data_IF_846833413620
#
_entry.id   IF_846833413620
#
_cell.length_a   1.000
_cell.length_b   1.000
_cell.length_c   1.000
_cell.angle_alpha   90.00
_cell.angle_beta   90.00
_cell.angle_gamma   90.00
#
_symmetry.space_group_name_H-M   'P 1'
#
loop_
_entity.id
_entity.type
_entity.pdbx_description
1 polymer ?
#
# COMPACT_ATOMS: atom_id res chain seq x y z
N UNK A 1 -76.95 -27.06 6.81
CA UNK A 1 -77.78 -28.34 7.02
C UNK A 1 -76.03 -28.88 7.49
N UNK A 2 -76.24 -29.39 9.19
CA UNK A 2 -75.83 -30.37 9.84
C UNK A 2 -74.56 -29.98 11.49
N UNK A 3 -74.08 -30.20 11.73
CA UNK A 3 -75.30 -30.37 13.49
C UNK A 3 -74.61 -29.68 14.56
N UNK A 4 -74.98 -29.31 15.43
CA UNK A 4 -75.68 -30.12 17.21
C UNK A 4 -74.29 -31.49 17.36
N UNK A 5 -74.11 -30.64 18.81
CA UNK A 5 -74.36 -30.66 19.87
C UNK A 5 -73.33 -30.80 20.90
N UNK A 6 -73.81 -29.88 22.50
CA UNK A 6 -73.58 -30.35 23.47
C UNK A 6 -72.35 -30.79 24.32
N UNK A 7 -72.56 -29.75 25.61
CA UNK A 7 -72.48 -30.38 27.55
C UNK A 7 -70.97 -30.53 27.91
N UNK A 8 -71.06 -29.62 28.75
CA UNK A 8 -69.88 -29.60 29.81
C UNK A 8 -70.06 -31.23 30.98
N UNK A 9 -68.99 -30.90 31.74
CA UNK A 9 -68.82 -30.78 32.75
C UNK A 9 -67.60 -30.81 33.70
N UNK A 10 -67.60 -30.21 34.52
CA UNK A 10 -67.20 -29.62 35.95
C UNK A 10 -66.00 -30.77 36.67
N UNK A 11 -64.93 -30.18 37.25
CA UNK A 11 -63.98 -30.95 38.12
C UNK A 11 -62.95 -30.44 38.73
N UNK A 12 -62.36 -29.49 39.75
CA UNK A 12 -61.52 -29.65 40.77
C UNK A 12 -59.83 -29.21 40.28
N UNK A 13 -59.44 -27.93 40.57
CA UNK A 13 -58.68 -27.79 41.51
C UNK A 13 -56.85 -28.38 42.02
N UNK A 14 -55.79 -27.09 41.11
CA UNK A 14 -54.93 -27.29 42.08
C UNK A 14 -54.08 -25.86 42.04
N UNK A 15 -54.01 -24.94 43.17
CA UNK A 15 -52.87 -24.03 43.20
C UNK A 15 -51.90 -24.32 43.49
N UNK A 16 -51.13 -23.41 42.83
CA UNK A 16 -49.39 -23.31 42.67
C UNK A 16 -49.24 -21.63 42.08
N UNK A 17 -48.88 -20.86 43.25
CA UNK A 17 -47.92 -19.70 43.07
C UNK A 17 -48.11 -18.77 41.90
N UNK A 18 -48.93 -17.92 42.44
CA UNK A 18 -48.67 -15.91 41.74
C UNK A 18 -47.43 -15.59 41.62
N UNK A 19 -46.32 -15.66 40.78
CA UNK A 19 -45.49 -14.88 41.03
C UNK A 19 -45.44 -13.55 40.16
N UNK A 20 -45.10 -12.21 41.01
CA UNK A 20 -45.84 -10.86 40.39
C UNK A 20 -45.12 -10.51 39.21
N UNK A 21 -45.68 -10.32 37.82
CA UNK A 21 -45.65 -9.76 36.87
C UNK A 21 -44.56 -8.30 37.05
N UNK A 22 -43.21 -8.14 36.78
CA UNK A 22 -42.47 -7.37 36.71
C UNK A 22 -42.69 -6.16 35.87
N UNK A 23 -42.70 -4.97 36.00
CA UNK A 23 -43.41 -3.64 35.20
C UNK A 23 -42.47 -3.43 34.02
N UNK A 24 -42.67 -3.25 32.51
CA UNK A 24 -41.80 -3.41 31.63
C UNK A 24 -40.77 -1.96 31.88
N UNK A 25 -40.81 -1.27 33.10
CA UNK A 25 -39.68 -0.38 33.37
C UNK A 25 -38.30 -0.79 34.43
N UNK A 26 -38.97 -1.38 34.73
CA UNK A 26 -38.13 -2.38 35.84
C UNK A 26 -36.76 -3.09 35.04
N UNK A 27 -37.34 -3.77 34.03
CA UNK A 27 -36.64 -5.27 33.08
C UNK A 27 -36.20 -4.12 32.17
N UNK A 28 -36.53 -2.73 31.79
CA UNK A 28 -35.57 -1.92 30.70
C UNK A 28 -34.55 -1.25 31.73
N UNK A 29 -34.55 -0.74 33.01
CA UNK A 29 -33.41 -0.68 33.60
C UNK A 29 -32.47 -1.61 34.27
N UNK A 30 -32.67 -2.73 34.19
CA UNK A 30 -32.27 -4.25 34.77
C UNK A 30 -31.70 -4.31 33.48
N UNK A 31 -32.18 -4.54 32.63
CA UNK A 31 -31.42 -4.21 31.18
C UNK A 31 -29.65 -3.09 30.79
N UNK A 32 -30.40 -2.27 31.06
CA UNK A 32 -29.35 -0.66 31.15
C UNK A 32 -28.28 -1.07 32.21
N UNK A 33 -28.71 -0.73 33.36
CA UNK A 33 -27.95 -1.34 34.09
C UNK A 33 -26.69 -2.39 34.40
N UNK A 34 -27.51 -3.66 33.18
CA UNK A 34 -27.13 -4.91 33.25
C UNK A 34 -25.66 -4.30 32.34
N UNK A 35 -26.12 -3.95 31.05
CA UNK A 35 -25.38 -3.51 29.75
C UNK A 35 -24.37 -2.57 30.16
N UNK A 36 -24.74 -1.69 31.15
CA UNK A 36 -23.68 -0.87 31.83
C UNK A 36 -22.23 -1.55 32.08
N UNK A 37 -22.87 -2.08 33.76
CA UNK A 37 -22.33 -3.24 34.56
C UNK A 37 -21.30 -4.08 33.24
N UNK A 38 -21.99 -4.73 32.56
CA UNK A 38 -20.60 -5.57 31.64
C UNK A 38 -19.70 -4.90 30.72
N UNK A 39 -20.20 -3.50 30.34
CA UNK A 39 -19.69 -2.74 29.76
C UNK A 39 -18.21 -2.41 30.07
N UNK A 40 -18.44 -1.94 31.80
CA UNK A 40 -17.72 -1.37 32.63
C UNK A 40 -16.62 -2.82 32.99
N UNK A 41 -17.33 -3.87 33.39
CA UNK A 41 -16.69 -5.21 33.35
C UNK A 41 -15.25 -5.37 32.36
N UNK A 42 -16.18 -5.32 31.18
CA UNK A 42 -15.50 -5.22 29.96
C UNK A 42 -14.30 -4.18 29.66
N UNK A 43 -14.66 -3.06 30.27
CA UNK A 43 -13.65 -2.36 29.58
C UNK A 43 -12.22 -2.41 30.90
N UNK A 44 -12.91 -2.59 32.09
CA UNK A 44 -11.82 -2.35 33.33
C UNK A 44 -11.16 -3.83 32.97
N UNK A 45 -11.39 -5.26 32.38
CA UNK A 45 -10.88 -6.27 31.68
C UNK A 45 -9.92 -5.91 30.72
N UNK A 46 -10.32 -5.00 29.76
CA UNK A 46 -9.30 -4.45 28.61
C UNK A 46 -8.25 -3.34 28.96
N UNK A 47 -8.63 -2.75 30.02
CA UNK A 47 -7.98 -1.78 30.69
C UNK A 47 -6.64 -2.35 31.81
N UNK A 48 -7.09 -3.20 32.33
CA UNK A 48 -6.14 -4.06 33.21
C UNK A 48 -5.16 -5.01 32.70
N UNK A 49 -5.88 -5.80 30.90
CA UNK A 49 -4.96 -6.46 29.92
C UNK A 49 -4.01 -5.63 29.76
N UNK A 50 -4.01 -4.08 29.55
CA UNK A 50 -3.22 -2.97 28.66
C UNK A 50 -2.33 -2.27 29.86
N UNK A 51 -2.26 -2.48 31.27
CA UNK A 51 -1.45 -1.66 31.88
C UNK A 51 -0.75 -2.95 32.05
N UNK A 52 -0.63 -4.55 31.96
CA UNK A 52 0.34 -5.13 32.54
C UNK A 52 0.39 -6.25 31.72
N UNK A 53 0.81 -5.57 30.59
CA UNK A 53 2.18 -6.48 29.35
C UNK A 53 3.48 -5.10 29.91
N UNK A 54 4.54 -6.60 30.47
CA UNK A 54 5.75 -6.21 30.44
C UNK A 54 6.19 -6.22 29.15
N UNK A 55 7.62 -4.90 28.91
CA UNK A 55 7.95 -5.23 27.69
C UNK A 55 9.08 -5.93 27.72
N UNK A 56 8.67 -7.07 26.94
CA UNK A 56 9.56 -8.10 26.55
C UNK A 56 8.90 -9.43 25.65
N UNK A 57 8.46 -8.90 24.38
CA UNK A 57 8.26 -9.98 23.43
C UNK A 57 8.64 -9.18 22.38
N UNK A 58 9.80 -8.19 22.15
CA UNK A 58 10.41 -7.74 20.75
C UNK A 58 12.10 -8.53 20.61
N UNK A 59 12.16 -9.29 21.36
CA UNK A 59 13.74 -10.00 21.67
C UNK A 59 13.70 -11.69 21.93
N UNK A 60 12.25 -12.01 21.72
CA UNK A 60 12.28 -13.45 22.21
C UNK A 60 11.96 -14.31 20.60
N UNK A 61 12.10 -13.83 19.71
CA UNK A 61 12.33 -14.46 18.12
C UNK A 61 13.76 -14.52 18.21
N UNK A 62 15.00 -13.58 18.47
CA UNK A 62 16.08 -13.66 18.33
C UNK A 62 17.07 -14.25 18.83
N UNK A 63 16.64 -15.49 20.01
CA UNK A 63 17.48 -16.44 20.28
C UNK A 63 17.28 -17.35 20.57
N UNK A 64 16.59 -18.12 20.12
CA UNK A 64 15.57 -19.53 20.02
C UNK A 64 16.79 -20.30 18.62
N UNK A 65 17.98 -21.02 18.86
CA UNK A 65 17.97 -22.05 18.14
C UNK A 65 16.95 -23.35 18.23
N UNK A 66 16.29 -23.86 17.07
CA UNK A 66 15.61 -24.84 16.99
C UNK A 66 16.42 -25.79 17.25
N UNK A 67 16.56 -26.41 18.59
CA UNK A 67 16.73 -28.21 18.51
C UNK A 67 15.78 -28.54 18.32
N UNK A 68 16.11 -29.18 16.57
CA UNK A 68 15.60 -30.24 15.86
C UNK A 68 15.90 -31.84 16.58
N UNK A 69 15.21 -32.24 17.21
CA UNK A 69 15.47 -33.77 17.94
C UNK A 69 15.26 -34.68 16.73
N UNK A 70 16.24 -35.30 16.15
CA UNK A 70 15.70 -35.91 15.00
C UNK A 70 15.60 -37.48 15.65
N UNK A 71 14.00 -37.87 15.16
CA UNK A 71 13.86 -39.48 14.87
C UNK A 71 14.62 -40.07 13.58
N UNK A 72 16.15 -41.10 14.30
CA UNK A 72 16.68 -41.75 13.17
C UNK A 72 15.61 -41.78 12.06
N UNK A 73 15.57 -41.51 11.21
CA UNK A 73 15.16 -42.90 9.96
C UNK A 73 16.52 -42.40 8.90
N UNK A 74 16.87 -44.27 8.83
CA UNK A 74 17.88 -44.56 8.19
C UNK A 74 17.61 -44.31 6.81
N UNK A 75 18.03 -43.17 5.85
CA UNK A 75 17.92 -43.39 4.17
C UNK A 75 19.28 -43.05 3.79
N UNK A 76 19.40 -44.10 2.93
CA UNK A 76 20.78 -44.04 2.00
C UNK A 76 21.49 -42.59 1.44
N UNK A 77 22.75 -42.77 1.20
CA UNK A 77 23.57 -41.12 1.51
C UNK A 77 23.04 -40.75 0.16
N UNK A 78 22.46 -39.67 0.14
CA UNK A 78 22.31 -38.47 -1.38
C UNK A 78 23.56 -37.93 -1.43
N UNK A 79 24.08 -37.08 -2.63
CA UNK A 79 25.41 -36.81 -2.95
C UNK A 79 24.85 -35.24 -2.16
N UNK A 80 26.08 -34.83 -1.77
CA UNK A 80 25.96 -33.19 -0.92
C UNK A 80 25.66 -32.37 -1.97
N UNK A 81 24.40 -31.78 -2.23
CA UNK A 81 24.47 -30.62 -2.90
C UNK A 81 25.21 -29.76 -1.96
N UNK A 82 25.20 -28.45 -3.23
CA UNK A 82 26.27 -27.16 -2.47
C UNK A 82 25.15 -26.40 -1.61
N UNK A 83 25.62 -26.02 -0.61
CA UNK A 83 24.73 -24.77 0.06
C UNK A 83 24.10 -23.34 -0.98
N UNK A 84 22.79 -23.41 -0.79
CA UNK A 84 22.83 -22.02 -1.76
C UNK A 84 23.38 -21.20 -1.35
N UNK A 85 23.91 -20.36 -2.41
CA UNK A 85 24.85 -18.82 -2.09
C UNK A 85 24.07 -18.28 -1.38
N UNK A 86 24.69 -17.35 -0.14
CA UNK A 86 24.31 -16.37 0.54
C UNK A 86 23.91 -15.60 -0.39
N UNK A 87 22.45 -14.93 0.01
CA UNK A 87 21.91 -13.60 -0.67
C UNK A 87 22.73 -12.35 -0.72
N UNK A 88 22.69 -11.76 -1.84
CA UNK A 88 23.72 -10.76 -2.39
C UNK A 88 23.45 -9.46 -1.18
N UNK A 89 24.04 -9.37 0.13
CA UNK A 89 23.52 -8.48 1.16
C UNK A 89 24.50 -6.89 0.02
N UNK A 90 23.46 -5.70 -0.71
CA UNK A 90 24.21 -4.98 -1.14
C UNK A 90 24.28 -3.83 0.51
N UNK A 91 25.55 -4.16 0.56
CA UNK A 91 25.74 -2.88 1.46
C UNK A 91 25.99 -1.94 0.50
N UNK A 92 25.11 -0.94 0.06
CA UNK A 92 26.03 -0.10 -0.12
C UNK A 92 26.31 1.27 1.26
N UNK A 93 28.06 0.95 1.27
CA UNK A 93 28.42 1.10 2.15
C UNK A 93 29.72 2.05 1.79
N UNK A 94 29.64 3.28 1.37
CA UNK A 94 30.68 4.11 1.15
C UNK A 94 31.21 4.22 3.12
N UNK A 95 32.55 3.99 3.26
CA UNK A 95 33.42 3.91 4.32
C UNK A 95 32.55 5.23 5.21
N UNK A 96 32.30 4.82 6.15
CA UNK A 96 32.59 6.20 7.06
C UNK A 96 33.72 6.59 7.50
N UNK A 97 34.00 8.62 7.23
CA UNK A 97 35.44 8.73 7.71
C UNK A 97 35.35 8.81 9.05
N UNK A 98 36.28 8.30 10.36
CA UNK A 98 36.47 8.07 11.74
C UNK A 98 35.56 9.25 12.05
N UNK A 99 34.67 9.19 13.01
CA UNK A 99 33.81 9.97 13.41
C UNK A 99 34.28 10.56 15.49
N UNK A 100 35.28 11.15 14.81
CA UNK A 100 35.39 12.29 16.31
C UNK A 100 34.29 12.97 16.32
N UNK A 101 33.26 13.37 17.63
CA UNK A 101 32.40 14.26 17.57
C UNK A 101 33.58 15.83 18.18
N UNK A 102 33.27 16.90 17.07
CA UNK A 102 33.52 18.30 17.54
C UNK A 102 32.57 18.53 18.45
N UNK A 103 33.18 19.11 19.52
CA UNK A 103 32.58 19.83 21.20
C UNK A 103 32.63 21.29 20.98
N UNK A 104 32.74 21.38 19.71
CA UNK A 104 32.28 23.30 19.48
C UNK A 104 30.66 23.31 18.90
N UNK A 105 30.48 22.10 18.22
CA UNK A 105 28.99 21.77 17.73
C UNK A 105 27.58 22.11 18.79
N UNK A 106 26.89 23.02 18.59
CA UNK A 106 25.42 23.23 19.56
C UNK A 106 24.67 21.70 19.14
N UNK A 107 24.17 21.20 20.83
CA UNK A 107 23.21 20.21 20.36
C UNK A 107 21.98 19.77 19.42
N UNK A 108 21.72 21.83 18.80
CA UNK A 108 20.55 21.79 18.16
C UNK A 108 20.48 21.59 16.72
N UNK A 109 21.88 21.15 16.35
CA UNK A 109 22.20 21.06 14.73
C UNK A 109 22.36 19.36 14.66
N UNK A 110 21.85 19.15 13.31
CA UNK A 110 21.79 17.46 13.73
C UNK A 110 22.73 17.56 12.75
N UNK A 111 23.80 16.50 13.25
CA UNK A 111 25.38 15.97 12.90
C UNK A 111 25.60 15.95 11.51
N UNK A 112 24.28 15.45 11.01
CA UNK A 112 24.29 15.32 9.86
C UNK A 112 24.38 16.27 8.55
N UNK A 113 23.59 17.36 9.02
CA UNK A 113 23.96 18.69 8.37
C UNK A 113 25.44 19.41 8.46
N UNK A 114 25.67 19.18 9.90
CA UNK A 114 27.32 19.90 10.32
C UNK A 114 28.18 18.94 9.30
N UNK A 115 28.13 17.79 8.98
CA UNK A 115 28.86 17.08 8.50
C UNK A 115 28.78 17.21 6.83
N UNK A 116 27.72 17.69 6.34
CA UNK A 116 27.46 18.24 5.53
C UNK A 116 28.22 19.47 4.70
N UNK A 117 27.71 20.02 5.71
CA UNK A 117 28.46 21.44 5.52
C UNK A 117 30.01 21.34 5.89
N UNK A 118 30.93 20.62 6.73
CA UNK A 118 31.97 20.88 7.01
C UNK A 118 32.84 19.90 6.24
N UNK A 119 32.20 19.11 5.32
CA UNK A 119 32.96 18.61 4.30
C UNK A 119 34.20 19.20 3.63
N UNK A 120 35.16 18.84 3.89
CA UNK A 120 37.06 19.21 3.72
C UNK A 120 37.34 18.76 2.44
N UNK A 121 37.68 18.68 1.46
CA UNK A 121 38.12 18.35 0.35
C UNK A 121 38.53 16.58 -0.06
N UNK A 122 37.88 15.94 0.82
CA UNK A 122 38.09 14.08 0.66
C UNK A 122 37.39 13.39 -0.26
N UNK A 123 35.97 13.68 0.08
CA UNK A 123 35.09 12.78 -0.86
C UNK A 123 36.10 13.86 -2.28
N UNK A 124 36.57 12.61 -2.96
CA UNK A 124 37.02 13.09 -4.29
C UNK A 124 35.96 14.37 -4.87
N UNK A 125 36.47 15.32 -5.34
CA UNK A 125 35.92 16.11 -6.24
C UNK A 125 35.46 15.96 -7.52
N UNK A 126 34.19 15.54 -7.33
CA UNK A 126 33.39 14.73 -8.80
C UNK A 126 33.38 16.77 -9.43
N UNK A 127 33.50 17.15 -9.58
CA UNK A 127 33.14 18.32 -10.50
C UNK A 127 31.84 18.92 -10.01
N UNK A 128 31.32 20.20 -9.24
CA UNK A 128 30.33 20.76 -9.04
C UNK A 128 29.50 20.47 -10.51
N UNK A 129 28.08 19.62 -10.53
CA UNK A 129 27.47 19.23 -11.53
C UNK A 129 27.49 20.91 -12.35
N UNK A 130 27.56 21.45 -13.38
CA UNK A 130 27.24 22.64 -14.10
C UNK A 130 25.90 22.69 -14.34
N UNK A 131 25.17 23.35 -14.15
CA UNK A 131 23.64 23.89 -14.26
C UNK A 131 23.23 23.54 -15.75
N UNK A 132 22.74 22.30 -16.30
CA UNK A 132 22.29 22.31 -17.40
C UNK A 132 21.48 23.64 -18.22
N UNK A 133 21.69 23.70 -19.44
CA UNK A 133 21.24 25.08 -19.87
C UNK A 133 19.72 25.25 -19.92
N UNK A 134 18.62 26.50 -19.84
CA UNK A 134 17.46 26.41 -19.58
C UNK A 134 16.68 25.08 -20.97
N UNK A 135 16.48 24.37 -20.93
CA UNK A 135 15.50 24.00 -22.29
C UNK A 135 14.44 24.34 -22.23
N UNK A 136 14.47 25.37 -22.84
CA UNK A 136 13.04 25.89 -23.45
C UNK A 136 12.58 25.22 -24.00
N UNK A 137 11.97 24.07 -23.96
CA UNK A 137 10.90 22.85 -24.22
C UNK A 137 9.27 23.53 -24.09
N UNK A 138 8.63 24.05 -24.69
CA UNK A 138 7.46 24.26 -24.69
C UNK A 138 6.49 23.23 -24.38
N UNK A 139 6.92 21.78 -23.68
CA UNK A 139 6.01 20.86 -22.91
C UNK A 139 5.65 21.29 -22.09
N UNK A 140 4.12 21.62 -21.86
CA UNK A 140 3.48 21.59 -20.07
C UNK A 140 3.71 20.32 -19.55
N UNK A 141 3.99 20.68 -18.04
CA UNK A 141 4.23 19.54 -17.23
C UNK A 141 2.74 18.56 -17.55
N UNK A 142 2.92 17.11 -17.34
CA UNK A 142 2.02 16.28 -17.20
C UNK A 142 0.80 17.13 -16.12
N UNK A 143 -0.21 16.86 -16.57
CA UNK A 143 -1.56 17.38 -15.52
C UNK A 143 -1.41 16.47 -14.08
N UNK A 144 -1.12 15.37 -13.98
CA UNK A 144 -0.57 14.70 -12.61
C UNK A 144 0.35 15.52 -11.41
N UNK A 145 1.33 16.69 -11.85
CA UNK A 145 2.00 17.07 -11.41
C UNK A 145 1.54 18.06 -10.56
N UNK A 146 -0.08 18.76 -11.13
CA UNK A 146 -1.07 19.75 -10.48
C UNK A 146 -0.99 19.25 -8.72
N UNK A 147 -1.15 17.82 -8.42
CA UNK A 147 -1.00 17.66 -7.32
C UNK A 147 0.02 17.64 -6.01
N UNK A 148 1.03 17.72 -6.47
CA UNK A 148 2.27 18.19 -5.89
C UNK A 148 1.62 19.29 -4.83
N UNK A 149 0.67 20.58 -5.79
CA UNK A 149 0.68 21.63 -5.48
C UNK A 149 -0.23 21.71 -3.87
N UNK A 150 -1.19 20.42 -4.25
CA UNK A 150 -2.35 20.21 -3.36
C UNK A 150 -1.63 19.62 -1.75
N UNK A 151 -0.97 18.33 -2.52
CA UNK A 151 -0.45 17.39 -1.03
C UNK A 151 0.71 18.60 -0.48
N UNK A 152 1.27 19.86 -1.01
CA UNK A 152 1.83 20.46 -0.60
C UNK A 152 1.00 21.86 0.10
N UNK A 153 0.57 21.76 0.18
CA UNK A 153 -0.53 23.23 0.27
C UNK A 153 -1.20 23.36 1.89
N UNK A 154 -1.18 22.00 2.81
CA UNK A 154 -0.97 22.48 3.86
C UNK A 154 0.42 22.83 4.78
N UNK A 155 1.33 22.71 4.45
CA UNK A 155 2.47 23.39 5.08
C UNK A 155 2.47 25.01 4.28
N UNK A 156 1.82 25.11 3.06
CA UNK A 156 2.17 26.42 2.47
C UNK A 156 1.29 27.22 3.37
N UNK A 157 -0.36 26.45 3.60
CA UNK A 157 -0.79 27.35 4.11
C UNK A 157 -0.41 28.14 5.42
N UNK A 158 0.26 26.96 6.47
CA UNK A 158 0.76 27.20 7.43
C UNK A 158 2.72 28.07 7.67
N UNK A 159 2.65 28.45 6.65
CA UNK A 159 4.01 29.89 5.96
C UNK A 159 5.18 29.17 5.54
N UNK A 160 4.79 27.52 5.80
CA UNK A 160 6.22 27.01 5.59
C UNK A 160 6.53 25.63 6.15
N UNK A 161 7.37 25.07 6.20
CA UNK A 161 7.82 23.94 7.02
C UNK A 161 9.00 24.29 7.66
N UNK A 162 8.75 24.29 9.11
CA UNK A 162 9.42 24.26 10.20
C UNK A 162 10.58 22.95 10.32
N UNK A 163 11.79 23.53 11.23
CA UNK A 163 12.69 22.34 11.68
C UNK A 163 11.84 21.28 12.63
N UNK A 164 10.87 21.70 13.62
CA UNK A 164 10.30 20.96 14.58
C UNK A 164 8.86 20.19 13.43
N UNK A 165 8.48 21.06 12.51
CA UNK A 165 7.46 20.01 11.68
C UNK A 165 8.41 18.62 10.93
N UNK A 166 9.58 19.21 10.81
CA UNK A 166 10.42 18.02 9.81
C UNK A 166 11.00 16.99 10.76
N UNK A 167 11.32 17.39 12.20
CA UNK A 167 11.54 16.52 13.14
C UNK A 167 10.71 15.80 13.46
N UNK A 168 9.05 15.86 13.78
CA UNK A 168 8.04 15.21 14.62
C UNK A 168 7.49 14.11 13.21
N UNK A 169 8.09 14.30 11.83
CA UNK A 169 7.89 13.49 10.93
C UNK A 169 8.70 12.51 11.26
N UNK A 170 10.29 12.23 12.26
CA UNK A 170 11.17 11.06 12.40
C UNK A 170 10.33 10.00 12.90
N UNK A 171 8.97 10.39 13.80
CA UNK A 171 8.48 9.52 14.68
C UNK A 171 8.42 8.22 13.46
N UNK A 172 7.37 8.18 12.88
CA UNK A 172 7.41 7.23 11.58
C UNK A 172 7.89 6.81 10.47
N UNK A 173 9.22 7.90 10.10
CA UNK A 173 10.27 7.29 9.01
C UNK A 173 10.61 6.45 9.11
N UNK A 174 11.37 5.87 7.81
CA UNK A 174 11.76 4.96 7.75
C UNK A 174 13.41 5.05 7.57
N UNK A 175 13.86 6.42 6.52
CA UNK A 175 14.72 7.08 6.60
C UNK A 175 14.25 8.90 6.49
N UNK A 176 15.40 9.47 6.22
CA UNK A 176 15.84 10.97 6.58
C UNK A 176 16.79 11.07 5.34
N UNK A 177 16.15 11.89 4.02
CA UNK A 177 17.10 12.30 2.95
C UNK A 177 17.33 13.88 3.23
N UNK A 178 18.55 14.00 3.16
CA UNK A 178 19.20 15.22 2.60
C UNK A 178 19.67 15.60 1.11
N UNK A 179 19.66 16.53 0.45
CA UNK A 179 20.03 17.16 -0.90
C UNK A 179 20.84 18.27 -0.51
N UNK A 180 22.06 18.54 -0.52
CA UNK A 180 23.06 19.70 -0.47
C UNK A 180 23.68 18.92 -1.28
N UNK A 181 24.18 20.48 -2.52
CA UNK A 181 24.75 21.08 -2.95
C UNK A 181 24.74 19.77 -4.40
N UNK A 182 23.49 19.39 -4.53
CA UNK A 182 23.57 18.17 -5.64
C UNK A 182 23.83 16.59 -5.22
N UNK A 183 24.59 16.75 -3.97
CA UNK A 183 24.91 15.41 -3.33
C UNK A 183 23.58 14.70 -2.08
N UNK A 184 23.05 13.57 -2.31
CA UNK A 184 22.27 12.75 -1.09
C UNK A 184 22.79 12.11 -0.31
N UNK A 185 22.82 12.23 0.91
CA UNK A 185 22.82 12.06 2.21
C UNK A 185 21.72 11.42 2.83
N UNK A 186 21.63 10.01 3.19
CA UNK A 186 20.42 9.50 3.49
C UNK A 186 20.91 9.10 5.38
N UNK A 187 20.16 9.03 6.53
CA UNK A 187 20.45 8.61 7.36
C UNK A 187 19.17 7.74 7.81
N UNK A 188 19.34 6.60 7.56
CA UNK A 188 18.08 5.22 8.60
C UNK A 188 17.90 5.37 9.59
N UNK A 189 16.71 5.54 9.92
CA UNK A 189 16.20 5.47 11.23
C UNK A 189 15.25 4.27 11.86
N UNK A 190 14.55 3.48 10.61
CA UNK A 190 14.12 2.40 10.78
C UNK A 190 13.83 1.15 9.74
N UNK A 191 14.34 0.12 9.77
CA UNK A 191 14.14 -0.62 8.48
C UNK A 191 12.90 -0.42 7.80
N UNK A 192 13.12 -0.61 6.30
CA UNK A 192 11.85 -0.56 5.35
C UNK A 192 11.72 -2.23 5.22
N UNK A 193 10.33 -2.58 4.99
CA UNK A 193 9.77 -3.50 4.29
C UNK A 193 10.79 -3.94 3.36
N UNK A 194 11.30 -4.89 2.72
CA UNK A 194 12.14 -5.39 1.68
C UNK A 194 13.29 -4.12 1.80
N UNK A 195 13.42 -4.43 -0.21
CA UNK A 195 14.52 -2.66 -1.00
C UNK A 195 13.80 -2.13 -0.63
N UNK A 196 12.71 -1.42 0.02
CA UNK A 196 12.23 -0.11 -0.81
C UNK A 196 12.49 0.94 -0.46
N UNK A 197 12.87 1.46 0.91
CA UNK A 197 14.08 2.07 1.01
C UNK A 197 15.14 2.77 -0.54
N UNK A 198 15.61 1.51 -0.30
CA UNK A 198 16.51 1.19 -1.62
C UNK A 198 16.38 1.88 -2.98
N UNK A 199 15.15 1.42 -3.18
CA UNK A 199 14.56 1.84 -4.91
C UNK A 199 14.11 2.91 -4.49
N UNK A 200 13.89 3.49 -3.35
CA UNK A 200 13.07 5.21 -3.68
C UNK A 200 14.66 6.08 -3.32
N UNK A 201 15.46 5.46 -2.47
CA UNK A 201 16.80 6.06 -2.92
C UNK A 201 17.24 6.22 -4.04
N UNK A 202 17.53 5.22 -4.87
CA UNK A 202 17.87 4.94 -6.28
C UNK A 202 17.36 6.08 -7.27
N UNK A 203 15.65 6.18 -6.74
CA UNK A 203 14.75 7.20 -7.86
C UNK A 203 15.40 8.66 -7.46
N UNK A 204 15.86 8.80 -6.19
CA UNK A 204 16.02 10.40 -6.20
C UNK A 204 17.52 10.50 -6.29
N UNK A 205 18.69 9.22 -6.47
CA UNK A 205 19.71 9.61 -7.29
C UNK A 205 19.96 9.58 -8.76
N UNK A 206 18.78 8.92 -9.53
CA UNK A 206 18.39 9.12 -11.01
C UNK A 206 18.05 10.17 -11.33
N UNK A 207 17.38 10.98 -9.92
CA UNK A 207 17.17 12.39 -10.36
C UNK A 207 18.06 13.36 -10.66
N UNK A 208 18.68 13.40 -9.44
CA UNK A 208 20.24 13.99 -9.10
C UNK A 208 21.03 14.22 -10.32
N UNK A 209 21.23 13.01 -10.83
CA UNK A 209 22.34 12.63 -12.12
C UNK A 209 21.49 13.21 -13.08
N UNK A 210 20.56 13.07 -13.44
CA UNK A 210 19.29 13.28 -14.60
C UNK A 210 19.23 15.08 -14.53
N UNK A 211 19.23 15.53 -13.63
CA UNK A 211 19.04 17.53 -13.71
C UNK A 211 19.92 17.84 -12.22
N UNK A 212 21.20 17.85 -12.51
CA UNK A 212 22.72 18.15 -12.13
C UNK A 212 22.46 19.73 -11.82
N UNK A 213 22.92 20.21 -10.42
CA UNK A 213 22.46 21.66 -10.28
C UNK A 213 20.79 22.30 -10.28
N UNK A 214 20.02 21.55 -10.49
CA UNK A 214 17.98 21.88 -10.59
C UNK A 214 17.51 21.45 -10.14
N UNK A 215 17.85 20.14 -8.80
CA UNK A 215 17.50 19.78 -7.94
C UNK A 215 18.05 21.02 -6.32
N UNK A 216 16.88 21.56 -5.59
CA UNK A 216 17.52 22.46 -4.34
C UNK A 216 18.53 21.48 -3.46
N UNK A 217 19.07 22.61 -2.43
CA UNK A 217 19.28 21.83 -1.10
C UNK A 217 17.84 21.57 -0.05
N UNK A 218 17.33 20.24 0.05
CA UNK A 218 16.54 20.56 0.71
C UNK A 218 16.48 18.85 1.64
N UNK A 219 15.68 18.82 2.79
CA UNK A 219 15.52 17.81 3.54
C UNK A 219 14.42 17.50 3.76
N UNK A 220 13.75 15.73 4.05
CA UNK A 220 13.06 15.05 3.62
C UNK A 220 12.87 13.81 4.80
N UNK A 221 11.49 13.63 5.17
CA UNK A 221 11.46 12.29 5.62
C UNK A 221 10.56 11.44 5.49
N UNK A 222 10.74 10.22 5.20
CA UNK A 222 10.15 9.39 4.11
C UNK A 222 9.83 8.09 5.11
N UNK A 223 8.72 7.87 4.91
CA UNK A 223 7.87 6.01 5.13
C UNK A 223 7.54 5.31 4.59
N UNK A 224 8.47 4.22 4.07
CA UNK A 224 8.24 3.24 3.38
C UNK A 224 7.15 2.25 3.38
N UNK A 225 6.68 2.57 4.32
CA UNK A 225 5.06 1.49 4.75
C UNK A 225 3.88 1.62 3.60
N UNK A 226 2.84 0.99 3.95
CA UNK A 226 2.09 0.51 3.06
C UNK A 226 0.72 1.66 3.03
N UNK A 227 0.66 1.92 4.67
CA UNK A 227 -0.74 3.32 5.20
C UNK A 227 -0.02 4.45 5.05
N UNK A 228 -0.85 5.14 4.58
CA UNK A 228 -0.46 7.19 4.79
C UNK A 228 -1.45 6.67 6.38
N UNK A 229 -0.37 8.02 7.01
CA UNK A 229 -0.57 8.12 8.96
C UNK A 229 -0.58 9.44 9.26
N UNK A 230 -0.31 10.20 8.28
CA UNK A 230 -0.67 11.67 9.29
C UNK A 230 -2.34 12.38 8.84
N UNK A 231 -2.63 11.48 9.73
CA UNK A 231 -4.11 12.14 10.01
C UNK A 231 -4.47 13.77 10.08
N UNK A 232 -5.29 14.22 8.85
CA UNK A 232 -5.23 15.69 8.73
C UNK A 232 -6.08 16.31 10.37
N UNK A 233 -7.10 15.27 10.41
CA UNK A 233 -8.13 15.67 12.17
C UNK A 233 -7.02 16.05 13.83
N UNK A 234 -5.95 15.70 13.46
CA UNK A 234 -4.93 15.65 14.40
C UNK A 234 -4.06 16.94 14.42
N UNK A 235 -3.73 17.75 13.26
CA UNK A 235 -3.02 18.75 12.73
C UNK A 235 -3.74 20.07 12.94
N UNK A 236 -4.71 20.36 13.90
CA UNK A 236 -5.72 21.76 13.55
C UNK A 236 -5.58 22.40 14.64
N UNK A 237 -5.77 23.68 14.41
CA UNK A 237 -5.32 24.58 15.46
C UNK A 237 -3.76 24.77 16.15
N UNK A 238 -3.70 24.70 16.91
CA UNK A 238 -1.99 24.66 17.94
C UNK A 238 -1.41 23.74 17.35
N UNK A 239 -1.95 22.56 17.13
CA UNK A 239 -1.06 21.39 16.59
C UNK A 239 -0.97 21.58 15.26
N UNK A 240 -1.20 22.32 14.07
CA UNK A 240 -0.61 22.70 12.91
C UNK A 240 0.94 23.09 12.99
N UNK A 241 1.41 23.61 14.17
CA UNK A 241 2.60 23.92 14.11
C UNK A 241 3.82 22.47 14.50
N UNK A 242 3.23 21.42 14.37
CA UNK A 242 3.98 20.31 14.60
C UNK A 242 3.69 19.29 13.46
N UNK A 243 2.72 19.64 12.57
CA UNK A 243 2.21 18.95 11.36
C UNK A 243 3.73 18.34 10.79
N UNK A 244 3.53 16.69 10.26
CA UNK A 244 5.05 16.19 10.00
C UNK A 244 4.97 16.30 8.38
N UNK A 245 5.87 16.66 7.48
CA UNK A 245 5.76 16.84 5.86
C UNK A 245 6.66 15.60 5.98
N UNK A 246 5.61 14.28 5.88
CA UNK A 246 5.92 12.93 5.90
C UNK A 246 5.70 12.62 4.37
N UNK A 247 6.92 12.37 3.77
CA UNK A 247 7.00 11.34 2.22
C UNK A 247 6.57 9.82 1.93
N UNK A 248 5.39 9.88 1.32
CA UNK A 248 5.28 8.28 1.45
C UNK A 248 4.25 7.96 -0.24
N UNK A 249 4.16 6.86 -0.50
CA UNK A 249 3.84 6.22 -1.52
C UNK A 249 1.99 6.43 -2.14
N UNK A 250 1.28 6.68 -1.28
CA UNK A 250 -0.16 6.76 -1.42
C UNK A 250 -0.44 8.06 0.05
N UNK A 251 -1.44 8.50 -0.31
CA UNK A 251 -2.52 9.44 0.47
C UNK A 251 -4.07 8.91 0.77
N UNK A 252 -4.53 9.39 1.34
CA UNK A 252 -6.16 9.47 1.15
C UNK A 252 -6.93 10.64 1.63
N UNK A 253 -7.97 10.81 1.06
CA UNK A 253 -8.99 12.59 1.83
C UNK A 253 -8.50 12.76 3.47
N UNK A 254 -8.32 11.79 3.64
CA UNK A 254 -8.22 11.65 5.63
C UNK A 254 -6.94 12.26 6.04
N UNK A 255 -5.67 12.17 5.14
CA UNK A 255 -4.53 12.29 5.60
C UNK A 255 -3.88 13.50 4.54
N UNK A 256 -2.40 13.97 5.09
CA UNK A 256 -2.10 14.52 4.57
C UNK A 256 -0.22 14.11 4.19
N UNK A 257 -0.39 13.27 3.91
CA UNK A 257 1.10 12.57 3.15
C UNK A 257 1.49 13.25 2.35
N UNK A 258 2.89 13.42 2.13
CA UNK A 258 2.73 14.02 0.70
C UNK A 258 3.48 12.63 -0.50
N UNK A 259 2.49 12.46 -1.19
CA UNK A 259 2.92 11.28 -2.54
C UNK A 259 3.94 11.44 -2.77
N UNK A 260 4.65 10.34 -3.45
CA UNK A 260 5.67 10.29 -3.99
C UNK A 260 5.38 8.96 -4.94
N UNK A 261 6.25 8.75 -6.11
CA UNK A 261 6.23 7.42 -6.88
C UNK A 261 6.99 6.44 -6.36
N UNK A 262 6.23 5.35 -6.28
CA UNK A 262 6.46 4.14 -5.90
C UNK A 262 8.01 3.57 -5.89
N UNK A 263 8.45 2.74 -4.98
CA UNK A 263 9.69 2.07 -5.77
C UNK A 263 9.85 1.34 -6.55
N UNK A 264 8.48 0.60 -6.96
CA UNK A 264 8.35 -0.37 -8.44
C UNK A 264 9.06 0.53 -9.63
N UNK A 265 8.97 1.63 -9.92
CA UNK A 265 8.83 2.21 -10.69
C UNK A 265 10.51 1.58 -11.66
N UNK A 266 11.74 1.65 -9.92
CA UNK A 266 12.95 1.80 -10.37
C UNK A 266 13.21 0.01 -10.36
N UNK A 267 12.36 -0.73 -9.68
CA UNK A 267 12.04 -2.21 -9.72
C UNK A 267 12.20 -2.67 -8.54
N UNK A 268 11.62 -4.22 -8.28
CA UNK A 268 11.33 -4.75 -7.24
C UNK A 268 11.83 -6.25 -7.24
N UNK A 269 12.81 -6.45 -6.97
CA UNK A 269 13.58 -7.63 -7.31
C UNK A 269 12.95 -8.70 -6.27
N UNK A 270 12.81 -8.65 -5.40
CA UNK A 270 11.84 -9.44 -4.13
C UNK A 270 11.04 -10.27 -4.69
N UNK A 271 10.36 -10.10 -6.05
CA UNK A 271 9.04 -10.30 -6.44
C UNK A 271 9.59 -10.54 -8.02
N UNK A 272 10.50 -10.13 -8.58
CA UNK A 272 11.20 -10.35 -9.44
C UNK A 272 10.04 -9.10 -10.89
N UNK A 273 9.87 -8.01 -10.22
CA UNK A 273 9.66 -6.85 -10.82
C UNK A 273 10.94 -6.12 -11.60
N UNK A 274 10.69 -5.75 -12.88
CA UNK A 274 12.29 -5.21 -13.41
C UNK A 274 11.42 -3.27 -13.12
N UNK A 275 12.42 -2.44 -13.58
CA UNK A 275 12.22 -1.21 -13.85
C UNK A 275 11.19 -0.93 -14.52
N UNK A 276 10.27 0.21 -14.54
CA UNK A 276 9.29 0.48 -15.20
C UNK A 276 9.79 0.71 -16.83
N UNK A 277 10.76 1.44 -17.21
CA UNK A 277 11.47 1.37 -18.75
C UNK A 277 11.17 -0.42 -19.05
N UNK A 278 11.77 -1.19 -18.79
CA UNK A 278 11.88 -2.75 -18.67
C UNK A 278 10.58 -3.01 -19.17
N UNK A 279 9.38 -3.08 -17.64
CA UNK A 279 8.42 -4.15 -17.91
C UNK A 279 7.45 -3.37 -19.09
N UNK A 280 7.51 -1.53 -19.03
CA UNK A 280 6.62 -1.28 -20.47
C UNK A 280 7.10 -1.63 -21.55
N UNK A 281 8.11 -2.27 -21.88
CA UNK A 281 8.53 -2.68 -22.89
C UNK A 281 7.98 -4.14 -23.17
N UNK A 282 8.01 -4.97 -22.64
CA UNK A 282 7.65 -6.05 -22.21
C UNK A 282 6.46 -6.47 -22.06
N UNK A 283 5.13 -5.36 -21.74
CA UNK A 283 3.76 -5.00 -21.85
C UNK A 283 3.43 -4.83 -23.51
N UNK A 284 4.70 -3.99 -23.62
CA UNK A 284 3.64 -3.30 -24.82
C UNK A 284 3.80 -4.57 -26.26
N UNK A 285 5.14 -5.55 -26.21
CA UNK A 285 5.24 -6.70 -26.60
C UNK A 285 4.44 -7.92 -26.26
N UNK A 286 3.68 -7.78 -25.53
CA UNK A 286 2.72 -8.64 -24.40
C UNK A 286 1.22 -8.28 -25.30
N UNK A 287 0.98 -7.03 -25.13
CA UNK A 287 0.09 -6.53 -25.62
C UNK A 287 -0.45 -7.19 -27.37
N UNK A 288 0.64 -6.75 -27.75
CA UNK A 288 0.67 -7.38 -29.07
C UNK A 288 0.49 -8.68 -29.41
N UNK A 289 0.51 -9.86 -28.31
CA UNK A 289 0.29 -10.93 -29.02
C UNK A 289 -0.90 -11.73 -29.17
N UNK A 290 -2.07 -10.91 -28.71
CA UNK A 290 -3.49 -11.36 -29.15
C UNK A 290 -3.85 -10.32 -29.51
N UNK A 291 -4.67 -9.30 -30.53
CA UNK A 291 -5.57 -8.69 -30.71
C UNK A 291 -6.67 -8.34 -29.51
N UNK A 292 -6.89 -6.99 -29.14
CA UNK A 292 -7.62 -6.44 -28.43
C UNK A 292 -9.14 -7.25 -28.42
N UNK A 293 -9.53 -7.22 -29.82
CA UNK A 293 -10.80 -8.11 -30.21
C UNK A 293 -11.18 -9.38 -30.19
N UNK A 294 -10.03 -10.28 -30.08
CA UNK A 294 -9.48 -11.96 -29.63
C UNK A 294 -9.58 -12.26 -28.30
N UNK A 295 -8.98 -11.15 -27.57
CA UNK A 295 -8.56 -11.59 -26.01
C UNK A 295 -10.03 -12.13 -25.11
N UNK A 296 -9.68 -12.87 -24.47
CA UNK A 296 -10.74 -13.40 -23.24
C UNK A 296 -11.88 -12.42 -23.03
N UNK A 297 -12.97 -12.98 -23.09
CA UNK A 297 -14.23 -11.87 -22.77
C UNK A 297 -14.67 -11.78 -21.64
N UNK A 298 -13.42 -11.97 -20.21
CA UNK A 298 -13.71 -11.89 -18.78
C UNK A 298 -12.84 -11.15 -18.52
N UNK A 299 -13.19 -10.51 -17.50
CA UNK A 299 -12.65 -10.14 -16.76
C UNK A 299 -11.36 -10.72 -15.66
N UNK A 300 -10.41 -10.43 -15.50
CA UNK A 300 -9.18 -11.01 -14.67
C UNK A 300 -8.75 -10.30 -13.91
N UNK A 301 -8.46 -10.98 -12.97
CA UNK A 301 -7.62 -10.89 -11.77
C UNK A 301 -6.86 -11.96 -11.20
N UNK A 302 -5.76 -11.68 -10.53
CA UNK A 302 -4.35 -12.51 -10.69
C UNK A 302 -3.61 -11.76 -9.25
N UNK A 303 -3.45 -12.24 -8.27
CA UNK A 303 -3.33 -11.80 -6.74
C UNK A 303 -3.26 -12.26 -5.97
N UNK A 304 -2.85 -11.76 -4.30
CA UNK A 304 -2.49 -12.19 -2.96
C UNK A 304 -3.84 -11.94 -2.53
N UNK A 305 -5.17 -12.63 -2.04
CA UNK A 305 -5.87 -12.40 -1.33
C UNK A 305 -6.00 -11.73 0.02
N UNK A 306 -4.73 -12.34 0.50
CA UNK A 306 -4.95 -12.48 2.58
C UNK A 306 -4.52 -10.90 2.64
N UNK A 307 -3.80 -10.47 1.60
CA UNK A 307 -3.62 -8.73 2.45
C UNK A 307 -4.77 -7.86 2.34
N UNK A 308 -6.02 -7.99 2.05
CA UNK A 308 -7.35 -7.28 2.09
C UNK A 308 -8.02 -7.89 2.24
N UNK A 309 -9.61 -7.47 3.07
CA UNK A 309 -10.42 -8.13 3.18
C UNK A 309 -11.68 -7.90 1.47
N UNK A 310 -11.43 -6.84 0.85
CA UNK A 310 -11.87 -6.41 0.15
C UNK A 310 -11.27 -7.74 -1.21
N UNK A 311 -10.21 -7.69 -1.19
CA UNK A 311 -9.26 -8.91 -1.94
C UNK A 311 -10.29 -10.20 -1.74
N UNK A 312 -10.49 -10.94 -0.31
CA UNK A 312 -11.29 -12.10 0.01
C UNK A 312 -12.64 -12.16 -0.30
N UNK A 313 -13.48 -10.77 -0.60
CA UNK A 313 -14.54 -10.52 -1.14
C UNK A 313 -14.11 -10.88 -2.34
N UNK A 314 -13.62 -10.27 -3.21
CA UNK A 314 -13.55 -10.59 -4.82
C UNK A 314 -13.38 -11.74 -5.69
N UNK A 315 -12.58 -12.51 -4.39
CA UNK A 315 -12.08 -14.26 -4.84
C UNK A 315 -13.43 -14.52 -4.65
N UNK A 316 -14.89 -14.40 -4.01
CA UNK A 316 -15.92 -14.57 -3.70
C UNK A 316 -16.65 -15.17 -5.07
N UNK A 317 -16.59 -13.69 -6.14
CA UNK A 317 -17.07 -13.51 -7.53
C UNK A 317 -16.61 -14.93 -8.54
N UNK A 318 -15.67 -15.41 -7.68
CA UNK A 318 -15.44 -17.10 -8.61
C UNK A 318 -16.94 -17.82 -8.09
N UNK A 319 -17.83 -18.33 -8.69
CA UNK A 319 -18.99 -19.00 -8.64
C UNK A 319 -19.03 -20.24 -9.14
N UNK A 320 -19.98 -20.80 -9.31
CA UNK A 320 -20.31 -22.56 -9.22
C UNK A 320 -20.28 -22.45 -10.81
N UNK A 321 -21.00 -23.41 -11.30
CA UNK A 321 -21.44 -23.64 -12.87
C UNK A 321 -22.88 -23.05 -13.34
N UNK A 322 -23.44 -22.80 -12.34
CA UNK A 322 -25.27 -22.27 -12.06
C UNK A 322 -24.91 -20.81 -12.12
N UNK A 323 -24.25 -19.97 -11.90
CA UNK A 323 -23.90 -18.65 -11.58
C UNK A 323 -22.38 -18.25 -12.60
N UNK A 324 -22.98 -17.17 -13.27
CA UNK A 324 -21.50 -16.45 -13.93
C UNK A 324 -21.56 -15.03 -13.75
N UNK A 325 -20.80 -14.69 -13.39
CA UNK A 325 -20.22 -13.18 -13.06
C UNK A 325 -19.58 -12.13 -14.04
N UNK A 326 -18.78 -13.78 -15.34
CA UNK A 326 -17.48 -13.43 -16.10
C UNK A 326 -16.61 -12.53 -15.32
N UNK A 327 -15.91 -13.59 -14.09
CA UNK A 327 -14.98 -12.77 -13.53
C UNK A 327 -13.88 -13.96 -13.79
N UNK A 328 -12.99 -13.76 -14.11
CA UNK A 328 -11.70 -14.99 -14.05
C UNK A 328 -10.40 -14.34 -12.59
N UNK A 329 -11.10 -14.82 -11.22
CA UNK A 329 -10.29 -14.25 -10.08
C UNK A 329 -8.89 -15.42 -9.31
N UNK A 330 -7.56 -15.41 -10.11
CA UNK A 330 -6.88 -16.12 -9.77
C UNK A 330 -6.07 -15.95 -8.53
N UNK A 331 -6.01 -16.43 -7.24
CA UNK A 331 -5.20 -16.65 -5.97
C UNK A 331 -3.74 -16.85 -6.66
N UNK A 332 -2.90 -15.87 -5.86
CA UNK A 332 -1.28 -16.03 -5.95
C UNK A 332 -1.05 -16.43 -4.74
N UNK A 333 -0.67 -17.56 -4.83
CA UNK A 333 0.07 -18.00 -2.95
C UNK A 333 1.59 -17.24 -3.53
N UNK A 334 1.73 -16.13 -2.21
CA UNK A 334 3.33 -15.65 -2.35
C UNK A 334 4.21 -16.86 -1.72
N UNK A 335 3.45 -17.55 -0.81
CA UNK A 335 4.99 -18.73 -0.53
C UNK A 335 4.93 -19.37 -0.95
N UNK A 336 4.14 -20.00 -2.23
CA UNK A 336 4.83 -21.01 -3.34
C UNK A 336 5.47 -20.07 -4.43
N UNK A 337 4.64 -18.67 -4.52
CA UNK A 337 5.63 -17.67 -6.03
C UNK A 337 6.92 -17.42 -5.80
N UNK A 338 7.47 -17.19 -4.15
CA UNK A 338 8.88 -17.01 -3.85
C UNK A 338 9.51 -18.14 -3.90
N UNK A 339 9.53 -19.40 -3.46
CA UNK A 339 10.05 -20.51 -3.73
C UNK A 339 10.50 -20.70 -5.20
N UNK A 340 9.58 -20.62 -5.91
CA UNK A 340 9.64 -20.73 -7.51
C UNK A 340 10.70 -19.67 -8.30
N UNK A 341 10.56 -18.22 -7.40
CA UNK A 341 11.56 -16.93 -7.43
C UNK A 341 10.34 -16.33 -8.80
N UNK A 342 9.15 -16.28 -8.63
CA UNK A 342 8.08 -15.37 -9.57
C UNK A 342 7.87 -15.64 -10.66
N UNK A 343 8.52 -16.94 -11.16
CA UNK A 343 8.73 -17.29 -12.74
C UNK A 343 7.04 -17.13 -13.43
N UNK A 344 6.36 -17.80 -12.94
CA UNK A 344 4.85 -17.84 -13.02
C UNK A 344 4.08 -16.69 -12.70
N UNK A 345 4.82 -15.08 -12.37
CA UNK A 345 3.81 -13.81 -12.12
C UNK A 345 4.62 -12.99 -13.53
N UNK A 346 5.37 -13.48 -14.21
CA UNK A 346 5.23 -12.58 -15.43
C UNK A 346 3.70 -11.39 -15.68
N UNK A 347 4.11 -10.21 -15.65
CA UNK A 347 3.10 -9.02 -15.96
C UNK A 347 2.81 -9.41 -17.27
N UNK A 348 3.88 -9.51 -18.50
CA UNK A 348 3.73 -8.71 -19.76
C UNK A 348 2.26 -10.18 -19.95
N UNK A 349 2.74 -11.37 -19.34
CA UNK A 349 2.10 -12.70 -19.69
C UNK A 349 0.25 -13.12 -19.76
N UNK A 350 -0.08 -11.60 -18.54
CA UNK A 350 -0.94 -11.44 -17.93
C UNK A 350 -2.13 -10.73 -18.66
N UNK A 351 -1.53 -9.74 -20.12
CA UNK A 351 -2.64 -9.09 -20.71
C UNK A 351 -3.11 -9.52 -21.72
N UNK A 352 -4.26 -10.71 -21.30
CA UNK A 352 -4.60 -11.60 -22.54
C UNK A 352 -5.99 -11.41 -22.48
N UNK A 353 -6.66 -11.15 -21.43
CA UNK A 353 -8.15 -10.87 -21.10
C UNK A 353 -8.38 -9.35 -21.72
N UNK A 354 -9.92 -9.25 -22.41
CA UNK A 354 -10.52 -7.76 -22.43
C UNK A 354 -10.56 -6.71 -21.32
N UNK A 355 -11.05 -7.46 -20.27
CA UNK A 355 -11.01 -6.50 -18.93
C UNK A 355 -9.99 -7.10 -18.17
N UNK A 356 -9.03 -5.89 -17.03
CA UNK A 356 -8.38 -6.04 -16.02
C UNK A 356 -8.86 -5.19 -14.75
N UNK A 357 -8.88 -6.49 -13.63
CA UNK A 357 -9.42 -5.86 -12.49
C UNK A 357 -8.49 -4.74 -11.97
N UNK A 358 -8.35 -3.75 -11.18
CA UNK A 358 -7.67 -3.20 -10.34
C UNK A 358 -8.54 -3.27 -9.01
N UNK A 359 -8.27 -3.40 -8.08
CA UNK A 359 -8.22 -3.31 -6.46
C UNK A 359 -7.28 -3.25 -5.63
N UNK A 360 -7.55 -2.39 -4.51
CA UNK A 360 -6.47 -2.26 -3.46
C UNK A 360 -5.99 -3.44 -2.67
N UNK A 361 -4.80 -3.54 -1.97
CA UNK A 361 -4.13 -4.13 -1.14
C UNK A 361 -4.50 -3.61 -0.12
N UNK A 362 -3.58 -4.25 1.13
CA UNK A 362 -3.34 -3.16 2.23
C UNK A 362 -3.77 -2.03 2.29
N UNK A 363 -3.17 -1.27 1.20
CA UNK A 363 -3.28 0.10 0.90
C UNK A 363 -3.73 0.23 -0.54
N UNK A 364 -2.71 1.59 -1.46
CA UNK A 364 -3.06 1.19 -2.40
C UNK A 364 -2.32 0.51 -3.27
N UNK A 365 -2.04 -0.44 -4.22
CA UNK A 365 -1.88 -1.49 -4.99
C UNK A 365 -0.65 -0.81 -6.07
N UNK A 366 0.60 -1.46 -6.43
CA UNK A 366 1.43 -1.28 -6.86
C UNK A 366 1.34 -1.67 -8.42
N UNK A 367 0.26 -2.47 -8.22
CA UNK A 367 -0.66 -3.27 -9.52
C UNK A 367 -1.00 -2.19 -10.39
N UNK A 368 -1.28 -1.26 -10.23
CA UNK A 368 -2.54 -0.35 -10.97
C UNK A 368 -1.57 -0.05 -12.15
N UNK A 369 -0.67 0.51 -12.38
CA UNK A 369 0.12 1.07 -13.07
C UNK A 369 0.06 -0.22 -14.53
N UNK A 370 0.54 -0.96 -14.36
CA UNK A 370 0.74 -2.58 -14.90
C UNK A 370 -0.50 -3.07 -15.29
N UNK A 371 -1.69 -3.05 -14.51
CA UNK A 371 -2.89 -3.59 -14.93
C UNK A 371 -3.55 -2.38 -16.41
N UNK A 372 -3.06 -0.80 -15.82
CA UNK A 372 -3.58 -0.23 -16.96
C UNK A 372 -2.96 -0.28 -18.13
N UNK A 373 -1.31 -0.67 -18.34
CA UNK A 373 -0.98 -0.62 -18.94
C UNK A 373 -0.82 -2.08 -20.08
N UNK A 374 -1.97 -2.88 -19.84
CA UNK A 374 -2.39 -4.05 -20.36
C UNK A 374 -3.04 -3.91 -21.84
N UNK A 375 -3.41 -2.52 -22.26
CA UNK A 375 -4.55 -2.39 -23.38
C UNK A 375 -5.55 -2.99 -23.19
N UNK A 376 -5.80 -3.38 -22.02
CA UNK A 376 -7.04 -3.76 -21.56
C UNK A 376 -7.82 -2.55 -21.17
N UNK A 377 -9.22 -3.30 -20.93
CA UNK A 377 -10.24 -2.49 -20.22
C UNK A 377 -10.35 -2.42 -18.41
N UNK A 378 -9.88 -1.64 -18.39
CA UNK A 378 -9.38 -1.38 -16.58
C UNK A 378 -10.22 -0.78 -15.86
N UNK A 379 -10.91 -2.10 -14.76
CA UNK A 379 -12.12 -2.36 -14.12
C UNK A 379 -11.63 -1.65 -12.45
N UNK A 380 -12.14 -0.55 -12.17
CA UNK A 380 -11.45 0.45 -11.08
C UNK A 380 -12.12 -0.22 -10.13
N UNK A 381 -12.10 -1.02 -9.41
CA UNK A 381 -12.66 -0.87 -7.60
C UNK A 381 -12.61 0.32 -7.04
N UNK A 382 -13.45 0.93 -6.23
CA UNK A 382 -13.87 2.09 -5.78
C UNK A 382 -12.89 2.24 -4.90
N UNK A 383 -11.48 3.01 -5.14
CA UNK A 383 -10.00 3.29 -4.72
C UNK A 383 -10.32 4.12 -3.15
N UNK A 384 -10.08 4.02 -2.24
CA UNK A 384 -9.93 4.80 -0.96
C UNK A 384 -8.65 5.72 -1.13
N UNK A 385 -7.42 5.09 -1.29
CA UNK A 385 -6.35 5.63 -1.56
C UNK A 385 -5.54 6.39 -3.12
N UNK A 386 -4.99 7.05 -3.18
CA UNK A 386 -4.28 7.88 -4.22
C UNK A 386 -2.71 7.66 -4.20
N UNK A 387 -2.14 7.47 -5.54
CA UNK A 387 -0.83 7.58 -6.06
C UNK A 387 -0.29 8.84 -6.51
N UNK A 388 0.61 9.17 -6.83
CA UNK A 388 1.00 10.28 -7.79
C UNK A 388 0.43 10.41 -8.66
N UNK A 389 -0.17 9.79 -9.80
CA UNK A 389 -1.08 10.02 -10.80
C UNK A 389 -2.13 9.42 -10.73
N UNK A 390 -2.76 8.70 -9.92
CA UNK A 390 -4.28 7.57 -9.98
C UNK A 390 -5.36 9.41 -9.60
N UNK A 391 -4.79 10.19 -9.42
CA UNK A 391 -5.85 11.19 -9.18
C UNK A 391 -6.00 12.01 -10.67
N UNK A 392 -5.64 12.05 -11.62
CA UNK A 392 -6.20 12.60 -12.66
C UNK A 392 -7.06 11.29 -13.95
N UNK A 393 -7.03 10.16 -13.51
CA UNK A 393 -7.58 9.06 -13.75
C UNK A 393 -9.26 9.11 -13.64
N UNK A 394 -10.07 10.16 -14.95
CA UNK A 394 -11.51 9.66 -14.88
C UNK A 394 -12.13 8.50 -15.23
N UNK A 395 -13.25 8.63 -14.51
CA UNK A 395 -14.10 7.08 -14.55
C UNK A 395 -14.83 7.62 -16.17
N UNK A 396 -15.36 6.17 -17.13
CA UNK A 396 -15.85 6.80 -17.90
C UNK A 396 -14.69 7.25 -19.15
N UNK A 397 -13.74 7.36 -18.68
CA UNK A 397 -12.40 7.74 -19.90
C UNK A 397 -11.27 7.01 -19.91
N UNK A 398 -11.02 6.42 -18.25
CA UNK A 398 -9.23 5.97 -18.68
C UNK A 398 -9.65 4.61 -18.03
N UNK A 399 -11.03 4.54 -17.20
CA UNK A 399 -11.36 3.24 -16.87
C UNK A 399 -13.16 2.83 -16.22
N UNK A 400 -13.17 1.89 -16.15
CA UNK A 400 -14.87 1.58 -15.72
C UNK A 400 -14.80 1.33 -14.33
N UNK A 401 -15.76 2.27 -13.46
CA UNK A 401 -16.13 2.59 -12.15
C UNK A 401 -16.55 0.42 -11.70
N UNK A 402 -16.08 0.25 -10.44
CA UNK A 402 -17.32 -0.72 -9.82
C UNK A 402 -17.09 -0.38 -8.51
N UNK A 403 -17.88 -0.72 -7.88
CA UNK A 403 -18.37 -0.89 -6.55
C UNK A 403 -17.57 -1.52 -6.20
N UNK A 404 -17.68 -0.87 -4.61
CA UNK A 404 -16.91 -2.09 -4.06
C UNK A 404 -18.00 -2.70 -2.85
N UNK A 405 -19.13 -2.51 -2.79
CA UNK A 405 -20.04 -2.93 -1.81
C UNK A 405 -20.56 -4.06 -2.73
N UNK A 406 -20.99 -3.98 -4.07
CA UNK A 406 -21.33 -4.67 -5.18
C UNK A 406 -20.71 -5.20 -5.95
N UNK A 407 -19.85 -5.65 -5.41
CA UNK A 407 -18.37 -5.52 -6.75
C UNK A 407 -18.47 -6.68 -7.70
N UNK A 408 -18.90 -8.07 -7.30
CA UNK A 408 -19.49 -9.29 -8.54
C UNK A 408 -20.65 -8.92 -9.31
N UNK A 409 -21.74 -7.89 -9.53
CA UNK A 409 -22.80 -7.95 -10.06
C UNK A 409 -22.14 -6.44 -10.84
N UNK A 410 -21.20 -5.60 -10.33
CA UNK A 410 -20.88 -4.27 -10.79
C UNK A 410 -19.87 -4.79 -11.95
N UNK A 411 -18.91 -6.19 -12.01
CA UNK A 411 -17.42 -6.56 -12.46
C UNK A 411 -19.11 -6.82 -14.19
N UNK A 412 -20.18 -7.85 -13.67
CA UNK A 412 -20.77 -8.58 -14.18
C UNK A 412 -20.72 -7.48 -15.75
N UNK A 413 -21.96 -6.37 -15.22
CA UNK A 413 -22.41 -5.52 -16.16
C UNK A 413 -21.36 -4.66 -16.71
N UNK A 414 -20.52 -4.19 -16.13
CA UNK A 414 -19.03 -3.56 -17.31
C UNK A 414 -18.72 -4.87 -18.60
N UNK A 415 -18.51 -6.27 -18.14
CA UNK A 415 -18.17 -7.45 -18.73
C UNK A 415 -18.92 -7.23 -19.89
N UNK A 416 -20.37 -7.36 -19.67
CA UNK A 416 -21.27 -7.68 -20.33
C UNK A 416 -21.83 -6.36 -21.26
N UNK A 417 -21.49 -5.34 -21.06
CA UNK A 417 -21.84 -4.08 -21.68
C UNK A 417 -20.69 -4.12 -22.51
N UNK A 418 -19.29 -4.60 -21.87
CA UNK A 418 -17.75 -4.43 -23.12
C UNK A 418 -18.19 -5.08 -24.15
N UNK A 419 -18.52 -6.78 -23.93
CA UNK A 419 -18.84 -7.35 -24.80
C UNK A 419 -19.68 -7.12 -25.82
N UNK A 420 -21.15 -6.73 -25.65
CA UNK A 420 -21.82 -6.19 -26.38
C UNK A 420 -21.12 -4.86 -26.98
N UNK A 421 -20.34 -4.15 -26.90
CA UNK A 421 -20.12 -2.92 -27.71
C UNK A 421 -19.04 -2.76 -27.55
N UNK A 422 -17.87 -3.68 -28.36
CA UNK A 422 -16.75 -4.15 -28.17
C UNK A 422 -15.74 -2.62 -28.94
N UNK A 423 -16.44 -2.14 -30.22
CA UNK A 423 -15.78 -1.03 -30.73
C UNK A 423 -15.55 0.27 -29.80
N UNK A 424 -16.48 0.27 -29.29
CA UNK A 424 -16.81 1.48 -28.52
C UNK A 424 -15.97 1.48 -26.88
N UNK A 425 -16.23 0.06 -25.99
CA UNK A 425 -15.10 -0.36 -25.22
C UNK A 425 -13.50 -0.04 -25.39
N UNK A 426 -13.40 -0.71 -26.89
CA UNK A 426 -11.81 -0.37 -26.66
C UNK A 426 -11.37 0.80 -27.53
N UNK A 427 -11.93 1.58 -27.51
CA UNK A 427 -11.75 3.41 -28.23
C UNK A 427 -11.83 4.02 -26.84
N UNK A 428 -12.86 3.54 -26.07
CA UNK A 428 -12.92 4.44 -25.02
C UNK A 428 -11.74 4.35 -23.47
N UNK A 429 -11.49 2.82 -23.62
CA UNK A 429 -11.08 2.75 -22.24
C UNK A 429 -9.57 1.95 -22.77
N UNK A 430 -9.03 2.55 -24.52
CA UNK A 430 -7.68 2.20 -25.04
C UNK A 430 -6.93 2.96 -23.78
N UNK A 431 -5.50 2.13 -23.28
CA UNK A 431 -5.11 2.92 -22.52
C UNK A 431 -4.56 3.97 -22.92
N UNK A 432 -4.89 5.15 -22.30
CA UNK A 432 -4.42 6.81 -23.07
C UNK A 432 -2.54 6.53 -22.64
N UNK A 433 -2.26 7.69 -23.53
CA UNK A 433 -0.98 7.89 -23.64
C UNK A 433 -0.14 8.26 -22.41
N UNK A 434 -1.39 8.52 -21.51
CA UNK A 434 -0.60 9.19 -20.32
C UNK A 434 0.30 8.50 -19.19
N UNK A 435 -0.06 7.04 -19.11
CA UNK A 435 1.56 6.36 -19.06
C UNK A 435 2.47 6.30 -19.98
N UNK A 436 2.59 6.62 -21.12
CA UNK A 436 3.77 6.13 -22.43
C UNK A 436 4.51 7.35 -22.49
N UNK A 437 4.00 8.47 -21.87
CA UNK A 437 5.33 10.03 -22.15
C UNK A 437 5.71 10.52 -20.65
#
# INVERSE_FOLDING_TARGET
MAAAATVIPDGRRWCKGASPASSPVTTAIFLFFFVIVVGVLVSARWITTTSHLPITNLDEWRTKPAILTATHTTSIPATPTPPPPPRPAYSISCSAPPLARDPAVPSNISQTLYLALSSNKTCASVPEPQPLPSTTTNSSCPGYFRFIHEDLHPWRAAGGITRAMLDSARATANFRLVVLRGRAYVERIAPAFQTRDLFTIWGVLQLLRRYPGRVPDLELMFDCVDWPVVRADQYQGENTTFMPPLFRYCGDNETLDVVFPDWSFWGWPEINIKPWDAVQKDLYIGNKRVKWVDREPYAYWKGNPDVAAKRQELVKCNVSSKQEWNARIYKQDWIKESKAGYKQSDLSRQCTHRYKIYIEGSAWSVSEKYILACDSMTLVVTPKYYDFFSRVLMPIQHYWPVRDDNKCSSIKHAVDWGNSNKQKARVIFRPLSALRN
#
